data_IF_625536019522
#
_entry.id   IF_625536019522
#
_cell.length_a   1.000
_cell.length_b   1.000
_cell.length_c   1.000
_cell.angle_alpha   90.00
_cell.angle_beta   90.00
_cell.angle_gamma   90.00
#
_symmetry.space_group_name_H-M   'P 1'
#
loop_
_entity.id
_entity.type
_entity.pdbx_description
1 polymer ?
#
# COMPACT_ATOMS: atom_id res chain seq x y z
N UNK A 1 15.62 -7.41 15.39
CA UNK A 1 14.15 -6.63 15.15
C UNK A 1 14.02 -5.73 14.61
N UNK A 2 13.19 -5.02 13.66
CA UNK A 2 12.72 -4.48 12.63
C UNK A 2 13.67 -2.84 12.70
N UNK A 3 14.06 -2.42 12.03
CA UNK A 3 14.24 -1.38 12.41
C UNK A 3 13.02 -0.51 12.35
N UNK A 4 12.97 0.25 13.52
CA UNK A 4 11.94 1.01 13.68
C UNK A 4 11.82 2.13 13.28
N UNK A 5 12.26 2.54 12.55
CA UNK A 5 12.24 3.92 11.43
C UNK A 5 12.86 3.63 9.78
N UNK A 6 11.88 3.40 9.01
CA UNK A 6 12.26 3.12 7.47
C UNK A 6 12.75 4.47 6.67
N UNK A 7 13.42 4.39 6.03
CA UNK A 7 13.67 5.05 4.49
C UNK A 7 12.45 5.40 3.32
N UNK A 8 12.44 6.02 2.70
CA UNK A 8 11.07 5.94 1.30
C UNK A 8 11.84 4.47 0.65
N UNK A 9 13.22 4.53 0.64
CA UNK A 9 13.37 3.10 -0.23
C UNK A 9 13.60 2.16 0.66
N UNK A 10 13.75 2.04 1.61
CA UNK A 10 13.12 0.55 1.75
C UNK A 10 11.54 0.14 2.24
N UNK A 11 10.45 1.11 2.37
CA UNK A 11 9.50 1.06 2.01
C UNK A 11 9.15 0.63 0.59
N UNK A 12 10.01 1.51 -0.46
CA UNK A 12 9.38 0.68 -1.28
C UNK A 12 10.23 -0.24 -2.25
N UNK A 13 11.17 -0.63 -1.48
CA UNK A 13 11.42 -2.00 -1.76
C UNK A 13 10.90 -3.06 -1.19
N UNK A 14 10.06 -2.47 0.17
CA UNK A 14 9.34 -4.11 1.20
C UNK A 14 7.99 -3.61 0.35
N UNK A 15 7.02 -2.71 -0.09
CA UNK A 15 5.98 -2.86 -1.14
C UNK A 15 6.21 -3.19 -2.81
N UNK A 16 7.47 -3.37 -3.33
CA UNK A 16 7.73 -3.45 -4.59
C UNK A 16 7.39 -2.70 -5.23
N UNK A 17 7.33 -0.87 -5.24
CA UNK A 17 6.65 -0.21 -5.95
C UNK A 17 7.94 0.54 -6.20
N UNK A 18 7.83 1.57 -6.95
CA UNK A 18 8.93 2.95 -7.07
C UNK A 18 9.19 3.63 -5.87
N UNK A 19 9.92 4.37 -5.76
CA UNK A 19 10.47 5.77 -4.96
C UNK A 19 9.26 6.54 -5.35
N UNK A 20 9.13 7.01 -6.70
CA UNK A 20 8.70 8.22 -6.48
C UNK A 20 6.90 7.81 -6.38
N UNK A 21 6.55 6.36 -6.13
CA UNK A 21 5.01 6.01 -5.63
C UNK A 21 5.21 6.13 -4.64
N UNK A 22 6.12 5.66 -3.60
CA UNK A 22 6.30 5.77 -2.08
C UNK A 22 6.19 6.81 -1.58
N UNK A 23 7.13 8.17 -2.52
CA UNK A 23 6.75 9.50 -2.27
C UNK A 23 5.59 9.99 -1.87
N UNK A 24 4.75 9.62 -3.09
CA UNK A 24 3.25 10.26 -3.40
C UNK A 24 2.58 9.51 -2.14
N UNK A 25 2.70 8.70 -1.76
CA UNK A 25 1.80 8.29 -1.03
C UNK A 25 2.16 8.67 0.38
N UNK A 26 3.68 9.20 0.88
CA UNK A 26 3.66 10.69 2.20
C UNK A 26 3.25 11.80 1.52
N UNK A 27 3.01 11.95 0.83
CA UNK A 27 2.80 13.50 0.70
C UNK A 27 1.21 13.92 0.50
N UNK A 28 0.53 13.01 0.33
CA UNK A 28 -0.62 12.36 0.18
C UNK A 28 -1.27 12.24 1.73
N UNK A 29 -0.42 11.78 2.51
CA UNK A 29 -0.80 11.46 3.48
C UNK A 29 -1.50 10.25 3.83
N UNK A 30 -0.89 9.47 2.75
CA UNK A 30 -1.86 7.82 2.83
C UNK A 30 -1.30 6.99 3.78
N UNK A 31 0.49 7.39 3.84
CA UNK A 31 1.25 6.63 4.29
C UNK A 31 1.97 7.13 5.29
N UNK A 32 2.13 7.49 6.82
CA UNK A 32 2.12 8.53 7.36
C UNK A 32 3.47 8.12 7.78
N UNK A 33 3.88 9.31 7.86
CA UNK A 33 5.72 9.87 8.03
C UNK A 33 6.21 10.91 8.21
N UNK A 34 7.51 11.11 9.32
CA UNK A 34 7.79 12.31 9.69
C UNK A 34 8.92 12.52 9.26
N UNK A 35 9.49 13.64 8.68
CA UNK A 35 10.28 14.57 8.82
C UNK A 35 11.36 14.91 9.36
N UNK A 36 12.39 14.65 9.21
CA UNK A 36 13.74 14.68 10.17
C UNK A 36 14.69 15.11 9.81
N UNK A 37 15.44 16.64 10.21
CA UNK A 37 16.14 17.65 10.16
C UNK A 37 16.02 17.92 8.92
N UNK A 38 17.23 19.38 9.21
CA UNK A 38 17.29 20.47 8.11
C UNK A 38 17.00 20.04 6.45
N UNK A 39 17.09 18.63 6.10
CA UNK A 39 17.48 18.12 5.14
C UNK A 39 15.98 17.82 4.16
N UNK A 40 15.09 17.46 5.82
CA UNK A 40 13.67 17.36 5.33
C UNK A 40 13.84 15.72 4.65
N UNK A 41 14.41 14.86 5.70
CA UNK A 41 14.38 13.47 4.90
C UNK A 41 12.80 13.05 5.38
N UNK A 42 12.58 12.12 4.83
CA UNK A 42 11.42 11.52 5.37
C UNK A 42 11.62 10.08 6.05
N UNK A 43 10.62 9.98 7.24
CA UNK A 43 11.08 8.58 7.88
C UNK A 43 9.44 7.78 8.22
N UNK A 44 9.53 6.85 7.83
CA UNK A 44 8.24 5.37 8.02
C UNK A 44 8.32 4.98 9.21
N UNK A 45 7.82 4.39 10.08
CA UNK A 45 7.57 3.79 11.22
C UNK A 45 7.38 2.56 10.70
N UNK A 46 7.83 1.14 11.22
CA UNK A 46 7.55 -0.15 10.41
C UNK A 46 6.07 0.02 10.91
N UNK A 47 5.83 0.04 12.26
CA UNK A 47 4.11 -0.38 12.52
C UNK A 47 3.24 0.54 11.73
N UNK A 48 3.38 1.94 11.26
CA UNK A 48 2.52 2.36 9.98
C UNK A 48 2.47 2.16 8.81
N UNK A 49 3.82 1.48 8.15
CA UNK A 49 3.70 0.84 7.16
C UNK A 49 2.98 -0.33 7.19
N UNK A 50 2.50 -1.48 8.35
CA UNK A 50 1.83 -2.58 8.61
C UNK A 50 0.73 -2.02 8.54
N UNK A 51 0.39 -1.25 9.05
CA UNK A 51 -0.97 -0.52 9.29
C UNK A 51 -1.65 -0.20 8.02
N UNK A 52 -0.60 0.43 7.27
CA UNK A 52 -1.12 0.45 5.76
C UNK A 52 -1.57 -0.39 4.66
N UNK A 53 -0.27 -1.45 5.18
CA UNK A 53 -0.67 -2.96 4.44
C UNK A 53 -2.56 -3.24 5.03
N UNK A 54 -2.50 -3.19 6.13
CA UNK A 54 -3.35 -3.93 6.48
C UNK A 54 -4.89 -3.23 6.10
N UNK A 55 -4.82 -1.90 6.33
CA UNK A 55 -5.47 -1.19 5.37
C UNK A 55 -6.37 -1.21 4.15
N UNK A 56 -5.02 -0.96 2.97
CA UNK A 56 -5.01 -1.91 2.08
C UNK A 56 -5.61 -2.81 1.93
N UNK A 57 -5.71 -4.26 2.25
CA UNK A 57 -6.04 -5.37 2.57
C UNK A 57 -7.73 -4.94 2.41
N UNK A 58 -8.07 -4.19 3.82
CA UNK A 58 -9.50 -4.08 4.15
C UNK A 58 -9.85 -3.57 2.90
N UNK A 59 -9.67 -2.25 2.14
CA UNK A 59 -10.22 -1.32 0.80
C UNK A 59 -10.09 -2.57 -0.30
N UNK A 60 -9.33 -3.29 -0.76
CA UNK A 60 -9.25 -4.42 -1.47
C UNK A 60 -10.15 -5.53 -0.67
N UNK A 61 -10.78 -5.95 -0.23
CA UNK A 61 -11.49 -7.30 0.49
C UNK A 61 -13.15 -6.62 0.07
N UNK A 62 -13.28 -5.03 0.79
CA UNK A 62 -14.65 -4.47 0.64
C UNK A 62 -14.83 -4.38 -1.06
N UNK A 63 -13.47 -3.85 -1.90
CA UNK A 63 -14.03 -3.44 -3.37
C UNK A 63 -13.74 -5.00 -3.93
N UNK A 64 -13.86 -6.02 -3.75
CA UNK A 64 -14.20 -7.27 -3.86
C UNK A 64 -15.42 -7.59 -3.68
N UNK A 65 -15.84 -7.56 -2.32
CA UNK A 65 -17.70 -7.93 -1.53
C UNK A 65 -18.37 -7.21 -2.67
N UNK A 66 -18.03 -6.05 -3.18
CA UNK A 66 -19.06 -5.10 -3.82
C UNK A 66 -18.70 -5.61 -5.00
N UNK A 67 -18.01 -5.62 -5.99
CA UNK A 67 -18.15 -6.05 -7.39
C UNK A 67 -17.36 -7.38 -7.16
N UNK A 68 -18.16 -8.48 -6.99
CA UNK A 68 -17.89 -9.75 -7.26
C UNK A 68 -17.35 -10.00 -8.91
N UNK A 69 -16.72 -11.02 -9.07
CA UNK A 69 -16.17 -11.06 -10.34
C UNK A 69 -17.35 -12.45 -10.89
N UNK A 70 -18.15 -11.50 -12.07
CA UNK A 70 -19.44 -12.32 -12.63
C UNK A 70 -18.62 -13.36 -14.14
N UNK A 71 -18.00 -14.58 -13.02
CA UNK A 71 -18.22 -15.78 -14.60
C UNK A 71 -19.37 -16.01 -15.12
N UNK A 72 -20.09 -14.96 -15.91
CA UNK A 72 -20.68 -15.34 -16.90
C UNK A 72 -19.79 -15.61 -18.38
N UNK A 73 -19.71 -16.59 -18.57
CA UNK A 73 -19.07 -16.77 -20.38
C UNK A 73 -18.75 -18.59 -19.70
N UNK A 74 -19.90 -19.35 -20.06
CA UNK A 74 -21.34 -18.80 -21.74
C UNK A 74 -22.35 -20.14 -21.27
N UNK A 75 -23.57 -20.18 -22.06
CA UNK A 75 -24.18 -21.10 -22.12
C UNK A 75 -23.77 -21.76 -22.61
N UNK A 76 -23.42 -22.96 -22.06
CA UNK A 76 -23.49 -24.60 -22.82
C UNK A 76 -24.69 -24.52 -23.92
N UNK A 77 -24.76 -24.00 -25.25
CA UNK A 77 -25.65 -24.60 -25.70
C UNK A 77 -26.03 -26.15 -26.01
N UNK A 78 -26.80 -27.14 -25.29
CA UNK A 78 -26.49 -28.33 -25.74
C UNK A 78 -27.32 -28.66 -27.19
N UNK A 79 -27.25 -29.24 -28.19
CA UNK A 79 -27.99 -30.49 -29.07
C UNK A 79 -27.17 -29.43 -30.34
#
# INVERSE_FOLDING_TARGET
MPLRFLTLADVADALNISAAQTYALVRNGELPAIKIGGRGQWRVEAAELEAFIMRMYQVTQDFVKSHPFSHESAPLSPQ
#
